data_IF_306220056861
#
_entry.id   IF_306220056861
#
_cell.length_a   1.000
_cell.length_b   1.000
_cell.length_c   1.000
_cell.angle_alpha   90.00
_cell.angle_beta   90.00
_cell.angle_gamma   90.00
#
_symmetry.space_group_name_H-M   'P 1'
#
loop_
_entity.id
_entity.type
_entity.pdbx_description
1 polymer ?
#
# COMPACT_ATOMS: atom_id res chain seq x y z
N UNK A 1 2.28 -14.99 13.27
CA UNK A 1 3.00 -14.05 13.45
C UNK A 1 3.75 -13.99 14.58
N UNK A 2 4.01 -15.78 15.51
CA UNK A 2 5.08 -15.68 16.45
C UNK A 2 6.46 -16.07 15.86
N UNK A 3 6.38 -16.91 14.72
CA UNK A 3 7.47 -17.15 13.83
C UNK A 3 7.90 -15.87 12.92
N UNK A 4 7.72 -15.29 12.53
CA UNK A 4 7.72 -13.65 11.99
C UNK A 4 8.49 -13.10 13.36
N UNK A 5 7.60 -13.00 14.16
CA UNK A 5 8.76 -12.34 15.46
C UNK A 5 9.86 -12.62 15.70
N UNK A 6 10.10 -13.88 16.09
CA UNK A 6 11.19 -15.20 15.77
C UNK A 6 11.96 -14.69 14.93
N UNK A 7 12.15 -14.88 13.77
CA UNK A 7 12.96 -14.09 12.62
C UNK A 7 13.07 -12.79 12.74
N UNK A 8 12.83 -12.14 13.56
CA UNK A 8 13.52 -10.95 14.04
C UNK A 8 12.38 -9.50 12.87
N UNK A 9 11.26 -9.97 12.66
CA UNK A 9 10.55 -8.90 12.16
C UNK A 9 9.79 -8.13 12.94
N UNK A 10 9.65 -6.99 12.84
CA UNK A 10 9.16 -5.86 13.68
C UNK A 10 7.95 -5.08 13.37
N UNK A 11 8.07 -4.80 11.76
CA UNK A 11 6.80 -4.36 10.98
C UNK A 11 5.97 -5.49 9.76
N UNK A 12 5.00 -5.39 9.87
CA UNK A 12 4.45 -6.07 8.42
C UNK A 12 3.14 -4.99 7.82
N UNK A 13 3.45 -5.03 6.69
CA UNK A 13 1.99 -4.08 6.23
C UNK A 13 1.63 -5.16 5.61
N UNK A 14 -0.10 -4.99 5.93
CA UNK A 14 -1.68 -5.53 5.38
C UNK A 14 -1.99 -4.98 3.97
N UNK A 15 -1.47 -5.45 3.31
CA UNK A 15 -1.44 -5.21 1.72
C UNK A 15 -2.65 -5.14 1.39
N UNK A 16 -3.39 -4.23 1.33
CA UNK A 16 -4.73 -3.91 0.51
C UNK A 16 -6.20 -4.74 1.01
N UNK A 17 -5.62 -5.44 2.63
CA UNK A 17 -7.22 -6.65 3.35
C UNK A 17 -7.10 -6.23 4.27
N UNK A 18 -8.26 -6.15 5.27
CA UNK A 18 -8.11 -6.30 6.55
C UNK A 18 -8.33 -7.60 6.96
N UNK A 19 -7.95 -8.24 8.21
CA UNK A 19 -7.87 -9.03 9.05
C UNK A 19 -8.89 -9.34 10.18
N UNK A 20 -9.41 -9.87 10.54
CA UNK A 20 -10.18 -10.31 11.78
C UNK A 20 -9.39 -9.69 12.80
N UNK A 21 -9.91 -9.03 13.67
CA UNK A 21 -9.67 -8.17 15.34
C UNK A 21 -8.49 -9.13 15.81
N UNK A 22 -8.68 -10.40 16.29
CA UNK A 22 -7.87 -11.32 16.95
C UNK A 22 -6.24 -11.26 16.32
N UNK A 23 -6.13 -10.70 14.72
CA UNK A 23 -4.59 -11.02 14.37
C UNK A 23 -4.13 -9.50 14.65
N UNK A 24 -4.98 -8.36 14.65
CA UNK A 24 -4.16 -7.29 15.32
C UNK A 24 -4.10 -7.07 16.72
N UNK A 25 -5.05 -8.02 17.52
CA UNK A 25 -4.80 -8.11 18.88
C UNK A 25 -3.46 -8.86 19.42
N UNK A 26 -3.25 -10.02 18.13
CA UNK A 26 -2.03 -10.57 18.78
C UNK A 26 -0.72 -10.08 17.91
N UNK A 27 -0.60 -8.97 17.36
CA UNK A 27 0.19 -7.82 16.48
C UNK A 27 0.71 -6.93 17.72
N UNK A 28 -0.84 -6.50 18.52
CA UNK A 28 -0.60 -5.69 19.55
C UNK A 28 0.26 -6.34 20.73
N UNK A 29 -0.20 -7.55 20.90
CA UNK A 29 0.38 -8.49 22.31
C UNK A 29 1.95 -9.06 22.12
N UNK A 30 2.35 -8.85 20.54
CA UNK A 30 3.93 -9.33 20.18
C UNK A 30 4.73 -8.11 19.85
N UNK A 31 4.18 -7.02 19.97
CA UNK A 31 4.91 -6.12 19.69
C UNK A 31 5.22 -5.83 18.15
N UNK A 32 4.64 -6.36 17.11
CA UNK A 32 4.67 -6.37 15.97
C UNK A 32 3.73 -4.60 15.50
N UNK A 33 4.71 -4.22 14.41
CA UNK A 33 4.16 -2.45 13.78
C UNK A 33 2.97 -2.87 12.50
N UNK A 34 2.09 -2.45 12.82
CA UNK A 34 1.44 -3.01 11.32
C UNK A 34 0.98 -1.60 10.27
N UNK A 35 1.69 -1.46 9.29
CA UNK A 35 1.27 -0.29 8.38
C UNK A 35 -0.13 -1.56 7.41
N UNK A 36 -0.96 -0.63 7.96
CA UNK A 36 -2.80 -1.03 7.36
C UNK A 36 -3.22 -0.33 6.34
N UNK A 37 -3.17 -1.18 5.46
CA UNK A 37 -3.51 -0.31 3.63
C UNK A 37 -4.85 -0.48 3.78
N UNK A 38 -5.67 0.30 3.14
CA UNK A 38 -7.35 0.17 2.70
C UNK A 38 -7.44 -0.57 1.77
N UNK A 39 -8.92 -1.50 1.80
CA UNK A 39 -9.24 -2.25 0.34
C UNK A 39 -9.29 -1.41 -0.42
N UNK A 40 -8.08 -1.81 -1.38
CA UNK A 40 -8.22 -1.57 -3.08
C UNK A 40 -9.68 -2.09 -3.46
N UNK A 41 -10.29 -1.12 -4.47
CA UNK A 41 -11.37 -2.04 -4.93
C UNK A 41 -11.95 -0.83 -6.06
N UNK A 42 -12.34 -0.98 -7.07
CA UNK A 42 -13.07 0.15 -8.51
C UNK A 42 -13.96 -0.79 -9.47
N UNK A 43 -13.91 -0.04 -10.60
CA UNK A 43 -14.30 -1.12 -11.91
C UNK A 43 -13.42 -1.64 -12.27
N UNK A 44 -13.75 -2.31 -13.84
CA UNK A 44 -12.50 -2.63 -14.28
C UNK A 44 -11.37 -2.07 -14.64
N UNK A 45 -10.53 -2.72 -14.06
CA UNK A 45 -8.56 -1.76 -14.26
C UNK A 45 -8.07 -2.09 -15.42
N UNK A 46 -7.71 -0.77 -16.43
CA UNK A 46 -7.21 -1.02 -17.17
C UNK A 46 -5.08 -1.42 -16.66
N UNK A 47 -5.53 -2.40 -17.03
CA UNK A 47 -3.80 -2.90 -16.51
C UNK A 47 -2.70 -2.89 -17.03
N UNK A 48 -3.19 -2.25 -18.45
CA UNK A 48 -1.64 -1.27 -19.34
C UNK A 48 -1.81 -0.21 -18.61
N UNK A 49 -2.45 0.31 -18.32
CA UNK A 49 -2.05 1.74 -18.08
C UNK A 49 -1.60 1.69 -16.21
N UNK A 50 -2.17 0.88 -15.47
CA UNK A 50 -2.28 0.78 -13.67
C UNK A 50 -1.07 -0.34 -13.49
N UNK A 51 -0.73 -1.27 -14.35
CA UNK A 51 0.91 -2.41 -14.10
C UNK A 51 2.28 -1.98 -15.12
N UNK A 52 1.46 -1.64 -16.76
CA UNK A 52 2.68 -1.75 -17.29
C UNK A 52 3.20 -0.08 -17.46
N UNK A 53 2.52 0.72 -17.79
CA UNK A 53 2.77 1.82 -18.29
C UNK A 53 4.15 3.00 -16.83
N UNK A 54 3.03 2.31 -15.50
CA UNK A 54 3.40 2.70 -14.48
C UNK A 54 4.87 2.09 -13.55
N UNK A 55 5.11 1.09 -14.12
CA UNK A 55 6.25 0.44 -13.91
C UNK A 55 7.27 1.03 -14.99
N UNK A 56 7.41 1.20 -16.08
CA UNK A 56 7.60 1.81 -16.87
C UNK A 56 8.23 2.74 -16.71
N UNK A 57 6.98 3.61 -16.48
CA UNK A 57 8.01 5.36 -16.59
C UNK A 57 7.77 6.04 -15.20
N UNK A 58 7.84 5.36 -14.10
CA UNK A 58 8.33 5.41 -12.71
C UNK A 58 8.23 7.01 -11.84
N UNK A 59 9.38 7.79 -13.09
CA UNK A 59 9.67 8.57 -12.62
C UNK A 59 8.51 10.09 -13.10
N UNK A 60 8.17 9.81 -13.83
CA UNK A 60 7.33 10.45 -14.32
C UNK A 60 5.79 9.95 -14.05
N UNK A 61 5.21 8.75 -13.76
CA UNK A 61 3.84 8.45 -13.16
C UNK A 61 3.75 8.78 -11.62
N UNK A 62 5.41 9.00 -10.88
CA UNK A 62 5.05 9.63 -9.35
C UNK A 62 4.60 10.92 -9.11
N UNK A 63 4.15 11.76 -10.45
CA UNK A 63 4.26 13.13 -10.04
C UNK A 63 2.94 14.00 -11.30
N UNK A 64 1.82 12.57 -11.11
CA UNK A 64 0.73 12.81 -11.92
C UNK A 64 0.13 13.33 -11.49
N UNK A 65 -0.53 14.89 -12.00
CA UNK A 65 -1.78 14.94 -10.61
C UNK A 65 -3.04 14.57 -10.38
N UNK A 66 -3.46 13.90 -9.18
CA UNK A 66 -4.61 13.12 -8.89
C UNK A 66 -6.08 14.45 -9.68
N UNK A 67 -6.64 14.26 -10.19
CA UNK A 67 -7.39 14.95 -11.00
C UNK A 67 -8.28 13.95 -11.79
N UNK A 68 -9.95 14.22 -11.67
CA UNK A 68 -10.83 13.70 -12.17
C UNK A 68 -10.95 13.05 -13.42
N UNK A 69 -10.08 13.70 -14.73
CA UNK A 69 -9.93 12.82 -15.94
C UNK A 69 -8.80 11.32 -15.73
N UNK A 70 -7.84 11.29 -14.80
CA UNK A 70 -7.47 10.03 -13.71
C UNK A 70 -8.03 9.24 -13.28
N UNK A 71 -8.90 9.42 -12.35
CA UNK A 71 -9.79 8.69 -11.77
C UNK A 71 -10.21 7.47 -12.74
N UNK A 72 -11.18 8.10 -13.67
CA UNK A 72 -11.74 6.82 -14.62
C UNK A 72 -10.04 5.97 -15.17
N UNK A 73 -9.36 6.02 -15.46
CA UNK A 73 -8.24 5.37 -15.93
C UNK A 73 -8.01 4.47 -14.70
N UNK A 74 -7.51 5.27 -13.48
CA UNK A 74 -7.17 4.24 -12.12
C UNK A 74 -8.52 3.73 -11.52
N UNK A 75 -9.24 3.35 -12.71
CA UNK A 75 -10.98 2.59 -11.87
C UNK A 75 -11.81 3.25 -10.76
N UNK A 76 -11.81 4.55 -10.50
CA UNK A 76 -12.86 5.25 -10.03
C UNK A 76 -13.70 5.92 -10.39
N UNK A 77 -13.61 6.28 -11.79
CA UNK A 77 -14.38 6.91 -12.35
C UNK A 77 -15.86 6.98 -11.64
N UNK A 78 -16.41 6.12 -11.74
CA UNK A 78 -18.40 6.30 -10.99
C UNK A 78 -17.85 7.06 -9.68
N UNK A 79 -18.62 8.11 -9.24
CA UNK A 79 -18.87 8.72 -8.25
C UNK A 79 -19.33 7.66 -6.64
N UNK A 80 -20.33 6.76 -7.24
CA UNK A 80 -20.77 5.74 -6.14
C UNK A 80 -19.52 5.02 -5.84
N UNK A 81 -18.53 4.34 -6.74
CA UNK A 81 -17.36 4.12 -6.51
C UNK A 81 -16.59 4.81 -5.42
N UNK A 82 -16.50 6.17 -5.71
CA UNK A 82 -15.77 6.33 -4.41
C UNK A 82 -16.55 6.77 -3.11
N UNK A 83 -17.77 7.02 -3.15
CA UNK A 83 -18.34 7.07 -2.04
C UNK A 83 -18.35 5.66 -1.35
N UNK A 84 -18.68 4.49 -1.89
CA UNK A 84 -18.51 3.17 -1.35
C UNK A 84 -16.75 3.29 -0.57
N UNK A 85 -15.96 3.62 -1.24
CA UNK A 85 -14.75 3.73 -0.71
C UNK A 85 -14.11 4.38 0.23
N UNK A 86 -15.32 5.59 0.21
CA UNK A 86 -14.83 6.57 1.70
C UNK A 86 -15.53 6.03 2.69
N UNK A 87 -16.82 5.32 2.66
CA UNK A 87 -17.35 4.71 3.49
C UNK A 87 -16.21 3.27 4.21
N UNK A 88 -15.68 2.75 3.20
CA UNK A 88 -15.31 1.49 4.13
C UNK A 88 -13.68 1.70 4.34
N UNK A 89 -13.02 3.33 4.01
CA UNK A 89 -12.24 3.92 4.67
C UNK A 89 -12.57 3.99 6.08
N UNK A 90 -13.40 4.91 6.20
CA UNK A 90 -13.98 5.59 7.60
C UNK A 90 -14.52 4.71 7.99
N UNK A 91 -15.06 3.27 8.12
CA UNK A 91 -15.31 2.06 8.97
C UNK A 91 -14.00 1.25 9.31
N UNK A 92 -13.04 1.11 7.98
CA UNK A 92 -11.97 0.40 8.66
C UNK A 92 -10.86 1.15 9.95
N UNK A 93 -10.59 2.76 9.83
CA UNK A 93 -10.17 3.64 10.74
C UNK A 93 -10.62 3.23 12.31
N UNK A 94 -12.31 3.75 12.05
CA UNK A 94 -13.07 3.53 13.77
C UNK A 94 -12.77 2.23 14.23
N UNK A 95 -12.79 1.05 13.05
CA UNK A 95 -12.67 -0.02 13.68
C UNK A 95 -11.24 -0.58 14.26
N UNK A 96 -10.28 -0.01 13.46
CA UNK A 96 -9.00 -0.53 13.89
C UNK A 96 -8.16 0.64 14.72
N UNK A 97 -8.48 1.87 14.89
CA UNK A 97 -7.77 3.16 15.67
C UNK A 97 -7.70 2.35 16.86
N UNK A 98 -8.48 1.42 17.39
CA UNK A 98 -7.88 1.06 19.17
C UNK A 98 -6.54 0.06 19.37
N UNK A 99 -6.67 -0.40 17.94
CA UNK A 99 -4.98 -1.27 18.30
C UNK A 99 -3.92 -0.75 18.12
N UNK A 100 -3.07 -0.35 19.24
CA UNK A 100 -1.97 0.43 18.95
C UNK A 100 -0.79 -0.41 18.30
N UNK A 101 -0.76 -1.59 17.93
CA UNK A 101 0.17 -1.71 16.45
C UNK A 101 -0.07 -1.23 15.62
N UNK A 102 -0.84 -0.36 14.94
CA UNK A 102 -1.10 0.02 13.81
C UNK A 102 -0.56 1.29 13.93
N UNK A 103 0.62 1.54 13.23
CA UNK A 103 1.64 2.60 12.85
C UNK A 103 1.15 3.60 11.54
N UNK A 104 0.89 3.22 10.81
CA UNK A 104 0.40 3.48 9.38
C UNK A 104 -0.64 3.61 8.96
N UNK A 105 -1.33 4.03 8.61
CA UNK A 105 -2.63 4.29 7.66
C UNK A 105 -2.07 4.27 6.30
N UNK A 106 -2.42 3.43 5.20
CA UNK A 106 -1.93 3.11 3.49
C UNK A 106 -3.17 3.66 2.90
N UNK A 107 -4.04 4.82 2.40
CA UNK A 107 -5.27 4.99 1.62
C UNK A 107 -5.19 4.33 0.44
N UNK A 108 -3.98 4.52 -0.52
CA UNK A 108 -3.98 3.91 -1.69
C UNK A 108 -2.67 2.89 -1.96
N UNK A 109 -2.13 2.47 -2.82
CA UNK A 109 -1.20 1.59 -3.26
C UNK A 109 -1.11 1.25 -4.42
N UNK A 110 0.11 2.07 -5.50
CA UNK A 110 0.16 1.68 -6.70
C UNK A 110 -0.45 2.43 -7.99
N UNK A 111 -1.43 3.21 -7.22
CA UNK A 111 -2.61 3.70 -8.06
C UNK A 111 -3.58 2.63 -8.45
N UNK A 112 -3.87 1.66 -7.97
CA UNK A 112 -5.07 0.97 -8.24
C UNK A 112 -6.08 1.30 -7.36
N UNK A 113 -6.93 2.21 -7.36
CA UNK A 113 -8.38 2.36 -7.41
C UNK A 113 -8.27 4.02 -6.85
N UNK A 114 -6.81 4.61 -6.82
CA UNK A 114 -6.54 6.07 -6.38
C UNK A 114 -7.91 7.39 -6.81
N UNK A 115 -7.90 7.82 -5.73
CA UNK A 115 -8.41 8.99 -6.38
C UNK A 115 -8.73 10.28 -5.33
N UNK A 116 -8.33 11.67 -5.50
CA UNK A 116 -9.07 12.57 -4.01
C UNK A 116 -7.77 12.18 -2.92
N UNK A 117 -6.62 12.23 -3.13
CA UNK A 117 -5.68 11.37 -2.13
C UNK A 117 -5.45 12.25 -1.10
N UNK A 118 -5.77 13.06 -1.09
CA UNK A 118 -5.59 14.96 -0.45
C UNK A 118 -6.94 14.40 0.67
N UNK A 119 -7.97 14.36 -0.12
CA UNK A 119 -9.03 14.26 0.74
C UNK A 119 -9.18 13.17 1.74
N UNK A 120 -8.41 12.23 1.43
CA UNK A 120 -8.26 10.78 1.87
C UNK A 120 -7.81 10.64 3.20
N UNK A 121 -6.33 10.96 2.98
CA UNK A 121 -5.52 11.59 4.05
C UNK A 121 -6.29 12.69 5.13
N UNK A 122 -6.79 13.69 4.66
CA UNK A 122 -7.81 14.34 5.62
C UNK A 122 -8.57 13.86 6.61
N UNK A 123 -9.71 12.84 5.52
CA UNK A 123 -10.55 11.59 6.35
C UNK A 123 -9.69 10.86 7.12
N UNK A 124 -8.71 10.02 6.83
CA UNK A 124 -7.72 9.61 8.07
C UNK A 124 -7.45 10.38 9.50
N UNK A 125 -7.14 11.13 9.07
CA UNK A 125 -6.56 12.44 10.16
C UNK A 125 -7.70 13.13 10.93
N UNK A 126 -8.35 13.36 10.68
CA UNK A 126 -10.18 13.67 11.11
C UNK A 126 -10.18 12.12 12.25
N UNK A 127 -10.47 11.65 11.67
CA UNK A 127 -10.64 9.97 12.31
C UNK A 127 -9.65 9.62 13.37
N UNK A 128 -8.52 9.79 13.38
CA UNK A 128 -7.10 9.00 13.81
C UNK A 128 -5.80 10.08 13.59
N UNK A 129 -5.81 11.15 14.85
CA UNK A 129 -4.30 12.13 13.93
C UNK A 129 -3.45 11.69 14.85
N UNK A 130 -3.24 10.25 15.37
CA UNK A 130 -2.12 9.90 15.90
C UNK A 130 -0.83 9.31 15.64
N UNK A 131 -1.48 8.61 13.99
CA UNK A 131 -1.09 7.96 13.01
C UNK A 131 -0.59 8.42 12.02
N UNK A 132 0.66 7.66 11.47
CA UNK A 132 1.43 8.47 9.98
C UNK A 132 0.52 7.66 8.99
N UNK A 133 0.40 8.43 8.41
CA UNK A 133 -0.33 8.36 6.98
C UNK A 133 0.28 8.06 5.51
N UNK A 134 0.92 7.13 4.55
CA UNK A 134 1.32 6.79 3.73
C UNK A 134 0.09 7.14 2.67
N UNK A 135 0.09 8.41 1.93
CA UNK A 135 -0.94 9.09 1.22
C UNK A 135 -1.07 7.98 -0.19
N UNK A 136 -0.20 7.51 -0.46
CA UNK A 136 0.44 6.98 -1.80
C UNK A 136 1.52 6.10 -2.09
N UNK A 137 1.38 5.08 -1.48
CA UNK A 137 2.37 4.03 -1.45
C UNK A 137 2.52 3.79 -3.17
N UNK A 138 3.85 4.14 -3.46
CA UNK A 138 4.50 3.90 -4.74
C UNK A 138 4.74 4.97 -5.76
N UNK A 139 2.99 4.69 -5.83
CA UNK A 139 2.90 6.05 -7.77
C UNK A 139 1.98 6.96 -6.86
N UNK A 140 1.87 8.19 -7.94
CA UNK A 140 0.52 8.97 -8.16
C UNK A 140 1.29 9.85 -6.40
N UNK A 141 2.40 9.78 -5.70
CA UNK A 141 2.33 10.74 -4.55
C UNK A 141 1.79 12.08 -4.79
N UNK A 142 0.68 12.59 -4.50
CA UNK A 142 0.55 14.37 -4.40
C UNK A 142 1.20 14.81 -3.14
N UNK A 143 1.71 13.95 -2.18
CA UNK A 143 2.62 14.82 -1.02
C UNK A 143 2.36 15.38 0.28
N UNK A 144 0.70 14.70 0.29
CA UNK A 144 -0.54 14.73 1.45
C UNK A 144 0.36 14.37 2.81
N UNK A 145 0.75 13.10 2.55
CA UNK A 145 1.07 12.21 3.86
C UNK A 145 2.45 12.75 4.50
N UNK A 146 2.69 11.64 5.27
CA UNK A 146 3.58 12.05 6.30
C UNK A 146 5.39 11.19 5.56
N UNK A 147 4.81 10.31 4.98
CA UNK A 147 5.41 9.01 4.32
C UNK A 147 5.94 9.32 2.83
N UNK A 148 7.10 9.40 2.42
CA UNK A 148 7.34 9.16 1.12
C UNK A 148 7.86 8.10 0.48
N UNK A 149 7.03 7.18 0.21
CA UNK A 149 6.95 5.65 -0.35
C UNK A 149 7.75 5.63 -1.72
N UNK A 150 8.42 4.44 -1.17
CA UNK A 150 9.12 4.09 -2.91
C UNK A 150 8.70 2.48 -3.00
N UNK A 151 8.84 2.29 -4.11
CA UNK A 151 8.33 0.53 -4.79
C UNK A 151 9.35 0.77 -5.73
N UNK A 152 10.30 -0.84 -5.36
CA UNK A 152 11.62 -0.57 -6.49
C UNK A 152 11.78 -2.23 -6.77
N UNK A 153 11.48 -2.35 -7.74
CA UNK A 153 11.73 -4.15 -8.23
C UNK A 153 12.87 -4.44 -8.96
N UNK A 154 13.11 -3.42 -9.95
CA UNK A 154 13.72 -3.84 -10.91
C UNK A 154 15.41 -2.56 -11.05
N UNK A 155 14.97 -1.85 -10.53
CA UNK A 155 16.30 -0.47 -10.50
C UNK A 155 17.23 -0.48 -9.58
N UNK A 156 18.59 -0.25 -9.74
CA UNK A 156 19.21 0.19 -8.59
C UNK A 156 18.22 1.49 -7.58
N UNK A 157 18.68 0.92 -6.39
CA UNK A 157 17.74 1.90 -5.49
C UNK A 157 18.55 3.26 -4.87
N UNK A 158 18.28 4.68 -5.95
CA UNK A 158 18.33 5.99 -5.53
C UNK A 158 17.05 6.64 -4.43
N UNK A 159 18.35 6.70 -2.88
CA UNK A 159 17.02 7.43 -2.37
C UNK A 159 17.42 8.63 -1.97
N UNK A 160 16.77 9.83 -2.63
CA UNK A 160 16.96 11.08 -2.04
C UNK A 160 16.20 11.84 -1.25
N UNK A 161 16.78 12.13 -0.31
CA UNK A 161 16.06 13.39 0.91
C UNK A 161 15.22 14.09 0.69
N UNK A 162 14.17 13.76 1.05
CA UNK A 162 12.91 15.05 0.61
C UNK A 162 12.77 15.89 2.20
N UNK A 163 11.46 16.52 2.20
CA UNK A 163 11.07 17.39 3.04
C UNK A 163 10.14 15.91 4.47
N UNK A 164 9.75 14.71 3.52
CA UNK A 164 9.62 13.79 4.24
C UNK A 164 9.94 12.51 4.69
N UNK A 165 9.88 11.59 5.53
CA UNK A 165 10.49 10.89 5.62
C UNK A 165 10.64 9.66 4.44
N UNK A 166 11.30 8.94 3.71
CA UNK A 166 11.35 8.25 2.77
C UNK A 166 11.08 6.49 3.21
N UNK A 167 10.53 5.59 3.11
CA UNK A 167 10.32 5.16 3.04
C UNK A 167 10.16 3.78 1.91
N UNK A 168 11.22 2.99 1.74
CA UNK A 168 10.97 1.45 0.58
C UNK A 168 9.76 0.68 1.29
N UNK A 169 9.24 1.09 0.65
CA UNK A 169 7.85 0.21 1.50
C UNK A 169 7.32 -1.16 0.63
N UNK A 170 8.08 -1.18 -0.65
CA UNK A 170 7.97 -2.58 -1.46
C UNK A 170 9.20 -2.52 -1.85
N UNK A 171 9.94 -3.63 -1.82
CA UNK A 171 11.02 -4.25 -3.11
C UNK A 171 11.22 -5.68 -3.34
N UNK A 172 12.14 -5.90 -3.91
CA UNK A 172 12.35 -7.84 -4.14
C UNK A 172 11.36 -8.11 -4.97
N UNK A 173 10.79 -9.19 -4.55
CA UNK A 173 9.94 -10.07 -5.03
C UNK A 173 10.62 -10.79 -5.92
N UNK A 174 11.74 -11.48 -5.85
CA UNK A 174 12.42 -12.70 -6.39
C UNK A 174 12.44 -13.79 -6.19
N UNK A 175 11.59 -14.44 -6.74
CA UNK A 175 11.59 -15.89 -6.76
C UNK A 175 12.50 -16.88 -6.26
N UNK A 176 12.75 -17.77 -5.29
CA UNK A 176 13.16 -18.65 -5.04
C UNK A 176 13.09 -19.90 -4.78
N UNK A 177 13.04 -21.01 -5.96
CA UNK A 177 12.33 -22.38 -6.24
C UNK A 177 12.91 -23.06 -5.20
N UNK A 178 12.03 -23.71 -3.70
CA UNK A 178 12.56 -24.67 -3.24
C UNK A 178 12.27 -26.25 -3.46
N UNK A 179 13.18 -26.98 -3.96
CA UNK A 179 12.50 -28.72 -4.44
C UNK A 179 11.66 -29.14 -2.61
N UNK A 180 10.71 -29.48 -3.49
CA UNK A 180 9.24 -29.89 -2.71
C UNK A 180 8.58 -29.07 -2.03
N UNK A 181 9.01 -27.61 -2.23
CA UNK A 181 7.60 -26.90 -0.98
C UNK A 181 7.32 -25.62 -2.48
N UNK A 182 7.27 -26.03 -3.70
CA UNK A 182 6.98 -25.36 -4.61
C UNK A 182 5.43 -25.44 -4.49
N UNK A 183 4.32 -24.51 -4.96
CA UNK A 183 2.78 -24.44 -5.68
C UNK A 183 3.00 -25.59 -6.86
N UNK A 184 1.72 -26.53 -7.34
CA UNK A 184 1.93 -26.82 -8.54
C UNK A 184 1.60 -25.27 -9.51
N UNK A 185 2.54 -25.26 -10.64
CA UNK A 185 1.99 -24.01 -11.44
C UNK A 185 3.23 -23.20 -11.92
N UNK A 186 3.12 -22.38 -12.48
CA UNK A 186 4.75 -21.57 -12.63
C UNK A 186 4.80 -20.88 -11.65
N UNK A 187 6.05 -20.47 -11.32
CA UNK A 187 6.46 -19.62 -10.26
C UNK A 187 6.55 -18.40 -10.41
N UNK A 188 5.87 -17.57 -10.05
CA UNK A 188 5.68 -15.89 -9.87
C UNK A 188 6.91 -15.23 -9.02
N UNK A 189 7.63 -14.65 -9.63
CA UNK A 189 8.28 -12.99 -9.11
C UNK A 189 8.71 -12.67 -10.60
N UNK A 190 8.66 -11.31 -10.00
CA UNK A 190 10.21 -10.09 -10.93
C UNK A 190 11.18 -10.90 -11.46
N UNK A 191 11.62 -12.04 -10.77
CA UNK A 191 13.02 -12.59 -11.80
C UNK A 191 12.83 -14.00 -9.83
N UNK A 192 14.10 -14.59 -10.56
CA UNK A 192 14.51 -15.92 -10.14
C UNK A 192 15.96 -15.65 -9.46
N UNK A 193 15.84 -16.33 -8.78
CA UNK A 193 17.18 -16.47 -7.70
C UNK A 193 17.80 -17.73 -8.96
N UNK A 194 19.39 -17.47 -8.75
CA UNK A 194 20.01 -18.60 -9.56
C UNK A 194 20.65 -19.30 -7.98
N UNK A 195 20.77 -20.25 -7.71
CA UNK A 195 21.44 -20.97 -6.68
C UNK A 195 22.93 -21.03 -6.77
#
# INVERSE_FOLDING_TARGET
>A
LSEVKALGFNLLRKHAKIEPERWYYHCDRLGLVVWQDMVNGGSRYNLWFVTYLTNVLQPLVRRLPDAEPLWGLLSRGKASSRETYRKELQATVEALRCHPCIGCWVPFNEGWGQFDAAGAVQAIRTLDDTRLVDEASGWYDQGGGDVCSIHNYFYPLHVKPGSRTVALSEYGGIAWPMPGHEAPGKTYGYGTAKS
#
